data_IF_429075629616
#
_entry.id   IF_429075629616
#
_cell.length_a   1.000
_cell.length_b   1.000
_cell.length_c   1.000
_cell.angle_alpha   90.00
_cell.angle_beta   90.00
_cell.angle_gamma   90.00
#
_symmetry.space_group_name_H-M   'P 1'
#
loop_
_entity.id
_entity.type
_entity.pdbx_description
1 polymer ?
#
# COMPACT_ATOMS: atom_id res chain seq x y z
N UNK A 1 3.62 -23.25 -28.12
CA UNK A 1 4.92 -24.26 -27.82
C UNK A 1 4.78 -25.29 -27.98
N UNK A 2 3.97 -25.84 -26.53
CA UNK A 2 3.80 -26.93 -26.46
C UNK A 2 3.18 -27.77 -27.44
N UNK A 3 2.21 -27.09 -28.16
CA UNK A 3 1.06 -28.25 -28.77
C UNK A 3 2.21 -28.61 -30.07
N UNK A 4 3.13 -27.63 -30.68
CA UNK A 4 4.22 -27.82 -31.65
C UNK A 4 5.26 -29.22 -31.28
N UNK A 5 5.81 -29.35 -29.95
CA UNK A 5 5.98 -30.37 -29.54
C UNK A 5 5.58 -31.59 -29.05
N UNK A 6 4.96 -31.90 -28.83
CA UNK A 6 4.19 -32.82 -27.81
C UNK A 6 2.52 -33.30 -29.22
N UNK A 7 2.95 -32.51 -30.20
CA UNK A 7 1.86 -33.14 -31.48
C UNK A 7 2.05 -33.82 -32.45
N UNK A 8 1.98 -35.37 -31.97
CA UNK A 8 2.39 -36.76 -32.58
C UNK A 8 1.62 -37.02 -33.96
N UNK A 9 0.85 -35.95 -34.42
CA UNK A 9 -0.07 -35.82 -36.05
C UNK A 9 1.05 -35.08 -36.57
N UNK A 10 1.93 -34.52 -36.29
CA UNK A 10 2.94 -33.62 -37.00
C UNK A 10 4.13 -33.92 -37.29
N UNK A 11 4.17 -34.61 -38.78
CA UNK A 11 5.72 -35.18 -38.69
C UNK A 11 6.61 -34.71 -39.43
N UNK A 12 6.80 -32.91 -39.01
CA UNK A 12 7.51 -32.31 -39.41
C UNK A 12 8.60 -31.91 -37.99
N UNK A 13 7.55 -32.34 -37.20
CA UNK A 13 7.82 -31.86 -35.74
C UNK A 13 7.71 -32.46 -34.42
N UNK A 14 7.17 -33.76 -34.69
CA UNK A 14 7.27 -34.81 -33.79
C UNK A 14 8.31 -35.53 -33.43
N UNK A 15 9.55 -34.87 -32.84
CA UNK A 15 10.60 -35.44 -32.56
C UNK A 15 10.44 -36.63 -31.18
N UNK A 16 9.46 -36.51 -30.45
CA UNK A 16 9.71 -36.56 -29.19
C UNK A 16 8.17 -37.41 -29.20
N UNK A 17 8.13 -38.92 -28.67
CA UNK A 17 7.28 -39.62 -28.02
C UNK A 17 7.48 -39.99 -26.65
N UNK A 18 6.38 -39.15 -25.75
CA UNK A 18 6.83 -39.14 -23.89
C UNK A 18 5.61 -40.44 -23.01
N UNK A 19 6.78 -41.35 -23.30
CA UNK A 19 6.38 -42.69 -22.65
C UNK A 19 6.78 -42.89 -21.51
N UNK A 20 7.39 -42.16 -20.81
CA UNK A 20 8.05 -42.13 -19.54
C UNK A 20 7.14 -41.23 -18.47
N UNK A 21 7.30 -41.75 -16.97
CA UNK A 21 6.09 -41.36 -16.19
C UNK A 21 7.51 -39.47 -15.60
N UNK A 22 8.75 -39.89 -15.99
CA UNK A 22 9.62 -38.90 -16.07
C UNK A 22 10.50 -38.09 -16.81
N UNK A 23 9.49 -36.89 -17.24
CA UNK A 23 10.12 -36.09 -17.82
C UNK A 23 11.01 -34.48 -16.88
N UNK A 24 11.53 -34.26 -17.54
CA UNK A 24 12.58 -32.87 -17.35
C UNK A 24 11.91 -32.29 -18.40
N UNK A 25 11.97 -30.73 -17.62
CA UNK A 25 11.63 -29.50 -18.52
C UNK A 25 12.74 -28.84 -18.34
N UNK A 26 13.03 -28.06 -19.01
CA UNK A 26 14.15 -26.58 -19.49
C UNK A 26 13.60 -25.74 -19.60
N UNK A 27 13.25 -24.74 -19.10
CA UNK A 27 12.94 -23.15 -19.75
C UNK A 27 14.41 -22.59 -19.90
N UNK A 28 14.70 -22.28 -21.16
CA UNK A 28 15.84 -21.08 -21.56
C UNK A 28 15.87 -20.02 -21.76
N UNK A 29 16.40 -18.84 -20.93
CA UNK A 29 16.45 -17.79 -21.46
C UNK A 29 16.99 -17.35 -22.44
N UNK A 30 16.64 -16.69 -23.88
CA UNK A 30 17.87 -16.39 -24.73
C UNK A 30 18.60 -15.20 -24.75
N UNK A 31 18.06 -14.44 -23.47
CA UNK A 31 19.44 -13.90 -22.81
C UNK A 31 18.39 -11.94 -21.99
N UNK A 32 17.14 -11.83 -23.29
CA UNK A 32 16.82 -10.44 -22.76
C UNK A 32 15.45 -10.53 -21.87
N UNK A 33 15.57 -11.78 -21.54
CA UNK A 33 13.36 -11.70 -21.00
C UNK A 33 14.08 -11.67 -19.33
N UNK A 34 13.65 -10.96 -18.43
CA UNK A 34 13.68 -10.52 -16.76
C UNK A 34 13.34 -11.88 -16.01
N UNK A 35 13.99 -11.69 -15.03
CA UNK A 35 13.61 -12.60 -14.25
C UNK A 35 12.35 -13.07 -13.81
N UNK A 36 11.70 -12.01 -13.42
CA UNK A 36 10.03 -12.17 -13.14
C UNK A 36 9.22 -12.93 -14.17
N UNK A 37 9.94 -12.05 -15.51
CA UNK A 37 8.98 -12.85 -16.65
C UNK A 37 9.57 -14.37 -16.87
N UNK A 38 10.74 -14.55 -16.63
CA UNK A 38 11.26 -16.43 -16.68
C UNK A 38 10.49 -17.17 -15.73
N UNK A 39 10.49 -16.60 -14.51
CA UNK A 39 9.19 -17.28 -13.24
C UNK A 39 7.72 -17.65 -14.07
N UNK A 40 7.46 -16.76 -14.29
CA UNK A 40 6.27 -16.66 -14.73
C UNK A 40 5.71 -17.55 -16.08
N UNK A 41 6.78 -17.25 -17.23
CA UNK A 41 6.96 -18.05 -18.69
C UNK A 41 7.01 -19.75 -17.80
N UNK A 42 8.11 -20.26 -16.71
CA UNK A 42 8.12 -21.04 -16.06
C UNK A 42 6.64 -22.31 -15.93
N UNK A 43 6.45 -21.05 -15.16
CA UNK A 43 5.12 -21.68 -14.17
C UNK A 43 3.93 -21.82 -15.36
N UNK A 44 3.52 -20.86 -15.88
CA UNK A 44 2.83 -21.14 -17.06
C UNK A 44 2.93 -22.75 -17.75
N UNK A 45 4.05 -22.58 -18.63
CA UNK A 45 4.54 -23.80 -18.75
C UNK A 45 4.27 -25.12 -18.31
N UNK A 46 4.59 -25.36 -17.11
CA UNK A 46 4.67 -26.32 -16.05
C UNK A 46 3.13 -26.64 -15.88
N UNK A 47 2.10 -25.69 -15.99
CA UNK A 47 0.54 -25.38 -15.84
C UNK A 47 0.01 -26.38 -16.89
N UNK A 48 0.70 -25.94 -18.11
CA UNK A 48 0.17 -26.29 -19.25
C UNK A 48 0.42 -27.83 -19.83
N UNK A 49 2.04 -28.43 -18.91
CA UNK A 49 2.21 -29.47 -18.98
C UNK A 49 1.17 -30.45 -18.59
N UNK A 50 1.23 -30.25 -16.75
CA UNK A 50 0.24 -30.98 -16.12
C UNK A 50 -1.21 -31.22 -16.45
N UNK A 51 -2.00 -30.01 -16.89
CA UNK A 51 -3.09 -29.61 -17.28
C UNK A 51 -3.81 -30.33 -18.73
N UNK A 52 -3.08 -30.20 -19.65
CA UNK A 52 -3.33 -29.98 -21.09
C UNK A 52 -2.67 -31.94 -21.64
N UNK A 53 -1.88 -32.23 -21.03
CA UNK A 53 -0.52 -33.01 -21.34
C UNK A 53 -0.87 -34.04 -20.48
N UNK A 54 -1.02 -33.70 -19.40
CA UNK A 54 -1.02 -34.71 -18.48
C UNK A 54 0.50 -35.58 -17.78
N UNK A 55 1.26 -34.14 -18.72
CA UNK A 55 2.97 -34.29 -17.92
C UNK A 55 3.36 -33.94 -16.78
N UNK A 56 4.01 -34.61 -15.90
CA UNK A 56 4.37 -33.49 -14.42
C UNK A 56 5.52 -34.02 -14.21
N UNK A 57 6.71 -32.64 -14.58
CA UNK A 57 8.17 -33.03 -14.75
C UNK A 57 8.73 -33.18 -13.25
N UNK A 58 9.38 -33.85 -13.45
CA UNK A 58 10.14 -34.34 -12.35
C UNK A 58 11.36 -33.50 -11.76
N UNK A 59 12.28 -32.89 -12.55
CA UNK A 59 12.96 -31.48 -12.86
C UNK A 59 12.59 -30.75 -13.49
N UNK A 60 12.65 -29.00 -13.17
CA UNK A 60 12.22 -28.37 -14.25
C UNK A 60 13.83 -27.34 -13.50
N UNK A 61 14.54 -27.18 -14.89
CA UNK A 61 15.44 -26.41 -14.88
C UNK A 61 15.39 -24.91 -15.64
N UNK A 62 15.27 -23.84 -15.29
CA UNK A 62 15.12 -22.72 -15.48
C UNK A 62 16.18 -21.66 -15.27
N UNK A 63 16.52 -21.18 -16.38
CA UNK A 63 17.66 -20.35 -16.05
C UNK A 63 18.04 -20.18 -17.90
N UNK A 64 19.44 -19.05 -17.52
CA UNK A 64 20.06 -18.67 -19.13
C UNK A 64 20.94 -19.70 -19.25
N UNK A 65 21.09 -20.48 -20.22
CA UNK A 65 21.83 -21.49 -20.68
C UNK A 65 22.41 -21.47 -21.99
N UNK A 66 21.80 -20.92 -22.96
CA UNK A 66 21.82 -21.16 -24.26
C UNK A 66 21.87 -19.52 -25.07
N UNK A 67 22.03 -18.88 -24.64
CA UNK A 67 21.50 -17.26 -25.10
C UNK A 67 21.77 -16.95 -26.64
N UNK A 68 21.03 -16.10 -27.43
CA UNK A 68 21.61 -15.58 -28.62
C UNK A 68 21.76 -13.58 -27.75
N UNK A 69 22.66 -13.52 -27.61
CA UNK A 69 23.06 -12.03 -26.66
C UNK A 69 21.86 -11.80 -26.05
N UNK A 70 21.33 -10.47 -26.11
CA UNK A 70 20.08 -10.28 -25.36
C UNK A 70 19.04 -10.56 -25.67
N UNK A 71 18.60 -11.43 -26.57
CA UNK A 71 17.23 -11.85 -27.23
C UNK A 71 16.17 -11.67 -26.24
N UNK A 72 15.44 -11.41 -26.91
CA UNK A 72 13.84 -11.04 -26.28
C UNK A 72 12.97 -12.16 -26.14
N UNK A 73 13.75 -13.74 -26.28
CA UNK A 73 12.97 -15.03 -25.82
C UNK A 73 13.18 -15.82 -25.02
N UNK A 74 12.28 -17.02 -25.09
CA UNK A 74 12.84 -18.06 -24.35
C UNK A 74 12.69 -19.19 -25.37
N UNK A 75 13.45 -20.64 -24.95
CA UNK A 75 12.81 -21.66 -25.45
C UNK A 75 12.33 -23.08 -24.38
N UNK A 76 11.64 -23.96 -24.49
CA UNK A 76 11.31 -25.03 -24.33
C UNK A 76 11.61 -25.99 -24.37
N UNK A 77 12.52 -27.01 -23.81
CA UNK A 77 12.89 -28.19 -24.03
C UNK A 77 12.39 -29.29 -23.03
N UNK A 78 12.11 -30.23 -23.48
CA UNK A 78 11.19 -31.86 -22.97
C UNK A 78 12.34 -32.88 -22.80
N UNK A 79 12.98 -33.46 -21.87
CA UNK A 79 13.50 -34.43 -21.93
C UNK A 79 12.82 -35.64 -21.18
N UNK A 80 12.51 -36.89 -22.00
CA UNK A 80 11.96 -37.64 -21.85
C UNK A 80 12.78 -38.82 -21.55
N UNK A 81 13.01 -38.69 -20.01
CA UNK A 81 14.05 -40.06 -19.26
C UNK A 81 13.64 -41.41 -19.74
N UNK A 82 14.96 -41.65 -19.84
CA UNK A 82 14.70 -43.41 -20.33
C UNK A 82 15.93 -43.82 -19.22
N UNK A 83 15.61 -45.02 -19.23
CA UNK A 83 16.55 -46.26 -19.10
C UNK A 83 18.04 -46.29 -19.75
N UNK A 84 19.17 -45.98 -19.77
CA UNK A 84 19.94 -46.16 -20.41
C UNK A 84 21.29 -47.09 -20.39
N UNK A 85 20.91 -48.23 -19.64
CA UNK A 85 21.59 -49.46 -19.51
C UNK A 85 23.31 -49.74 -19.45
N UNK A 86 23.16 -48.77 -18.99
CA UNK A 86 25.08 -48.27 -18.42
C UNK A 86 25.45 -48.71 -17.38
N UNK A 87 24.74 -49.17 -16.56
CA UNK A 87 24.93 -50.35 -15.56
C UNK A 87 25.40 -49.36 -13.86
N UNK A 88 25.35 -47.92 -14.31
CA UNK A 88 25.65 -46.81 -13.40
C UNK A 88 24.11 -46.02 -12.77
N UNK A 89 24.43 -44.76 -12.45
CA UNK A 89 23.45 -44.08 -12.18
C UNK A 89 22.48 -43.84 -12.72
N UNK A 90 21.22 -43.20 -12.29
CA UNK A 90 19.67 -43.15 -13.48
C UNK A 90 20.41 -41.51 -14.20
N UNK A 91 20.10 -41.36 -15.44
CA UNK A 91 20.00 -40.14 -16.02
C UNK A 91 19.09 -38.76 -14.92
N UNK A 92 18.53 -38.90 -14.49
CA UNK A 92 17.89 -38.10 -12.98
C UNK A 92 19.03 -37.65 -12.49
N UNK A 93 20.33 -38.99 -12.00
CA UNK A 93 20.92 -38.82 -10.65
C UNK A 93 22.08 -38.36 -11.43
N UNK A 94 22.49 -38.41 -12.67
CA UNK A 94 23.27 -37.49 -13.80
C UNK A 94 23.21 -36.08 -13.53
N UNK A 95 22.10 -35.83 -14.28
CA UNK A 95 21.33 -34.26 -13.83
C UNK A 95 21.46 -33.84 -12.64
N UNK A 96 21.17 -33.82 -11.65
CA UNK A 96 21.38 -33.57 -10.37
C UNK A 96 22.91 -33.81 -9.61
N UNK A 97 23.89 -34.49 -10.46
CA UNK A 97 25.05 -34.87 -10.03
C UNK A 97 26.16 -32.90 -10.06
N UNK A 98 26.63 -33.07 -9.09
CA UNK A 98 27.44 -31.71 -8.67
C UNK A 98 28.35 -31.58 -9.89
N UNK A 99 28.24 -30.03 -10.30
CA UNK A 99 29.35 -30.15 -11.41
C UNK A 99 29.77 -28.64 -10.97
N UNK A 100 30.96 -28.24 -11.32
CA UNK A 100 31.71 -27.01 -11.25
C UNK A 100 31.36 -26.14 -12.73
N UNK A 101 30.24 -26.25 -13.34
CA UNK A 101 30.29 -25.51 -14.75
C UNK A 101 29.70 -24.82 -14.47
N UNK A 102 29.81 -23.67 -14.33
CA UNK A 102 29.56 -22.04 -14.07
C UNK A 102 28.03 -22.15 -14.75
N UNK A 103 27.43 -22.56 -15.63
CA UNK A 103 26.52 -22.39 -15.97
C UNK A 103 25.11 -23.11 -16.20
N UNK A 104 25.29 -24.50 -15.31
CA UNK A 104 24.48 -25.55 -15.03
C UNK A 104 24.35 -24.98 -13.47
N UNK A 105 22.92 -24.74 -13.39
CA UNK A 105 21.87 -24.15 -12.33
C UNK A 105 21.24 -25.35 -11.61
N UNK A 106 21.49 -25.37 -10.69
CA UNK A 106 20.31 -26.44 -9.58
C UNK A 106 18.92 -26.61 -10.41
N UNK A 107 18.49 -28.21 -10.87
CA UNK A 107 16.85 -27.75 -10.79
C UNK A 107 16.15 -27.51 -9.47
N UNK A 108 14.35 -27.06 -9.76
CA UNK A 108 13.79 -27.04 -9.04
C UNK A 108 13.10 -28.22 -9.08
N UNK A 109 13.10 -29.49 -8.16
CA UNK A 109 12.83 -30.33 -7.70
C UNK A 109 11.17 -30.67 -7.82
N UNK A 110 10.97 -31.74 -8.12
CA UNK A 110 9.48 -31.67 -8.06
C UNK A 110 8.73 -31.95 -7.01
N UNK A 111 9.23 -31.71 -5.50
CA UNK A 111 8.27 -31.39 -4.55
C UNK A 111 8.36 -30.10 -4.18
N UNK A 112 8.96 -29.17 -4.73
CA UNK A 112 9.11 -27.53 -4.85
C UNK A 112 8.08 -27.20 -5.57
N UNK A 113 7.52 -27.85 -6.68
CA UNK A 113 6.64 -27.30 -7.11
C UNK A 113 4.72 -27.69 -6.77
N UNK A 114 5.18 -29.21 -6.47
CA UNK A 114 4.56 -29.69 -5.96
C UNK A 114 3.51 -29.52 -4.24
N UNK A 115 4.16 -28.56 -4.29
CA UNK A 115 4.26 -27.68 -2.56
C UNK A 115 3.12 -27.03 -2.91
N UNK A 116 2.24 -27.44 -3.16
CA UNK A 116 1.21 -26.30 -3.27
C UNK A 116 0.76 -25.50 -2.28
N UNK A 117 1.11 -23.76 -1.76
CA UNK A 117 1.53 -23.25 -0.90
C UNK A 117 -0.02 -22.92 -0.18
N UNK A 118 -0.91 -23.49 0.09
CA UNK A 118 -2.35 -23.53 0.76
C UNK A 118 -2.45 -22.99 1.85
N UNK A 119 -0.74 -22.62 2.62
CA UNK A 119 -0.84 -21.47 3.52
C UNK A 119 -1.00 -20.30 3.34
N UNK A 120 -2.59 -19.89 3.82
CA UNK A 120 -2.70 -18.55 3.95
C UNK A 120 -2.92 -18.58 5.26
N UNK A 121 -2.32 -17.07 5.31
CA UNK A 121 -2.59 -16.38 6.75
C UNK A 121 -4.13 -16.43 7.55
N UNK A 122 -4.19 -17.66 8.00
CA UNK A 122 -5.50 -17.21 8.68
C UNK A 122 -5.71 -16.84 9.76
N UNK A 123 -4.27 -15.85 10.33
CA UNK A 123 -4.96 -14.93 11.53
C UNK A 123 -5.59 -14.02 10.67
N UNK A 124 -6.64 -13.87 10.38
CA UNK A 124 -7.50 -12.71 10.47
C UNK A 124 -7.30 -11.67 12.26
N UNK A 125 -6.36 -11.09 11.90
CA UNK A 125 -5.97 -10.29 13.59
C UNK A 125 -6.73 -9.97 14.25
N UNK A 126 -6.91 -10.22 15.23
CA UNK A 126 -7.83 -10.28 16.09
C UNK A 126 -8.25 -9.28 16.88
N UNK A 127 -8.93 -8.43 15.34
CA UNK A 127 -9.00 -6.81 16.29
C UNK A 127 -9.90 -6.53 16.97
N UNK A 128 -10.80 -8.20 17.51
CA UNK A 128 -11.66 -7.91 18.70
C UNK A 128 -11.50 -8.09 19.88
N UNK A 129 -9.87 -8.10 20.58
CA UNK A 129 -9.23 -7.21 21.49
C UNK A 129 -9.85 -5.98 21.73
N UNK A 130 -10.86 -5.90 22.79
CA UNK A 130 -11.34 -4.45 23.05
C UNK A 130 -10.08 -3.75 23.63
N UNK A 131 -10.16 -2.65 23.02
CA UNK A 131 -8.97 -1.79 23.22
C UNK A 131 -9.56 -1.22 24.36
N UNK A 132 -8.38 -0.99 26.06
CA UNK A 132 -8.82 -0.97 27.61
C UNK A 132 -8.94 0.26 27.30
N UNK A 133 -10.16 1.00 28.14
CA UNK A 133 -10.53 2.52 28.61
C UNK A 133 -8.99 3.00 29.47
N UNK A 134 -8.96 4.35 28.94
CA UNK A 134 -7.95 4.87 29.32
C UNK A 134 -8.31 5.79 30.64
N UNK A 135 -9.75 5.76 30.48
CA UNK A 135 -10.40 6.63 31.43
C UNK A 135 -10.02 8.85 31.08
N UNK A 136 -9.81 8.76 29.76
CA UNK A 136 -9.86 10.09 29.77
C UNK A 136 -11.21 10.32 28.76
N UNK A 137 -11.74 11.12 29.67
CA UNK A 137 -13.20 11.09 29.29
C UNK A 137 -13.48 12.84 28.78
N UNK A 138 -14.44 12.58 27.62
CA UNK A 138 -14.99 13.78 26.85
C UNK A 138 -16.62 13.61 26.76
N UNK A 139 -16.96 14.59 26.31
CA UNK A 139 -18.59 14.85 26.08
C UNK A 139 -18.72 14.26 24.73
N UNK A 140 -18.92 13.06 24.57
CA UNK A 140 -19.30 11.87 23.04
C UNK A 140 -20.41 13.09 22.44
N UNK A 141 -21.51 13.67 23.10
CA UNK A 141 -22.19 14.21 22.24
C UNK A 141 -21.65 15.59 21.25
N UNK A 142 -21.32 16.35 22.11
CA UNK A 142 -20.33 17.59 21.74
C UNK A 142 -19.52 17.21 20.06
N UNK A 143 -18.64 16.22 20.76
CA UNK A 143 -17.88 15.55 20.20
C UNK A 143 -18.12 15.16 19.02
N UNK A 144 -18.99 14.53 19.28
CA UNK A 144 -19.85 13.90 17.53
C UNK A 144 -20.30 14.69 16.93
N UNK A 145 -20.94 15.61 17.35
CA UNK A 145 -21.35 17.01 16.37
C UNK A 145 -20.03 17.59 15.94
N UNK A 146 -19.37 17.93 16.79
CA UNK A 146 -18.21 18.87 16.26
C UNK A 146 -16.98 17.86 15.24
N UNK A 147 -16.98 16.48 15.25
CA UNK A 147 -16.14 15.53 14.09
C UNK A 147 -17.12 15.65 12.94
N UNK A 148 -18.67 15.44 13.19
CA UNK A 148 -19.19 15.16 11.88
C UNK A 148 -19.64 16.62 11.20
N UNK A 149 -19.55 17.51 11.54
CA UNK A 149 -19.18 19.05 10.73
C UNK A 149 -17.88 19.31 10.03
N UNK A 150 -16.62 18.48 10.76
CA UNK A 150 -15.53 18.49 10.28
C UNK A 150 -15.25 17.72 9.27
N UNK A 151 -15.99 16.45 9.44
CA UNK A 151 -16.29 15.11 7.90
C UNK A 151 -16.71 16.35 6.78
N UNK A 152 -17.59 16.30 7.17
CA UNK A 152 -19.01 17.18 6.43
C UNK A 152 -18.19 18.19 5.36
N UNK A 153 -17.68 19.14 6.17
CA UNK A 153 -16.56 20.33 5.43
C UNK A 153 -15.50 19.53 4.84
N UNK A 154 -15.12 18.55 5.05
CA UNK A 154 -13.73 17.70 4.00
C UNK A 154 -14.47 17.34 2.52
N UNK A 155 -15.67 16.52 2.97
CA UNK A 155 -16.54 16.23 2.35
C UNK A 155 -17.20 17.44 0.97
N UNK A 156 -17.62 18.46 1.73
CA UNK A 156 -17.70 19.74 0.62
C UNK A 156 -16.83 20.73 0.45
N UNK A 157 -15.35 19.92 0.41
CA UNK A 157 -14.23 20.62 -0.02
C UNK A 157 -13.45 19.81 -1.21
N UNK A 158 -14.37 18.97 -0.96
CA UNK A 158 -13.81 17.40 -2.39
C UNK A 158 -13.41 18.44 -3.56
N UNK A 159 -14.27 18.81 -4.42
CA UNK A 159 -13.95 19.49 -5.67
C UNK A 159 -12.70 20.04 -5.82
N UNK A 160 -12.53 20.91 -4.65
CA UNK A 160 -11.58 22.23 -5.07
C UNK A 160 -10.33 21.34 -4.69
N UNK A 161 -10.45 20.01 -3.77
CA UNK A 161 -9.05 19.62 -3.50
C UNK A 161 -8.78 18.92 -4.68
N UNK A 162 -9.75 18.17 -5.39
CA UNK A 162 -9.27 17.23 -6.48
C UNK A 162 -8.71 18.20 -7.72
N UNK A 163 -9.78 19.58 -7.74
CA UNK A 163 -8.79 20.30 -8.59
C UNK A 163 -7.62 20.75 -8.15
N UNK A 164 -7.14 21.16 -7.13
CA UNK A 164 -5.70 21.76 -6.67
C UNK A 164 -4.63 20.41 -7.00
N UNK A 165 -5.40 19.32 -6.72
CA UNK A 165 -4.20 17.98 -6.89
C UNK A 165 -3.89 17.57 -8.34
N UNK A 166 -5.11 17.99 -9.47
CA UNK A 166 -5.09 18.08 -10.70
C UNK A 166 -4.13 18.54 -11.28
N UNK A 167 -4.08 19.85 -10.38
CA UNK A 167 -3.06 21.21 -11.08
C UNK A 167 -1.29 20.73 -10.41
N UNK A 168 -1.42 19.64 -9.09
CA UNK A 168 -0.31 19.70 -8.59
C UNK A 168 0.48 18.05 -8.66
N UNK A 169 -0.61 17.32 -9.24
CA UNK A 169 -0.62 15.78 -8.52
C UNK A 169 -1.24 15.08 -9.78
N UNK A 170 -1.97 14.55 -9.26
CA UNK A 170 -2.79 13.09 -9.81
C UNK A 170 -4.06 13.12 -9.88
N UNK A 171 -4.87 13.93 -9.07
CA UNK A 171 -5.99 14.84 -8.99
C UNK A 171 -7.23 13.42 -7.97
N UNK A 172 -6.67 12.80 -7.30
CA UNK A 172 -7.37 12.02 -6.72
C UNK A 172 -7.18 11.65 -5.25
N UNK A 173 -6.58 13.20 -4.42
CA UNK A 173 -6.52 13.55 -3.41
C UNK A 173 -7.74 13.81 -2.87
N UNK A 174 -8.55 14.73 -3.04
CA UNK A 174 -10.24 15.07 -2.49
C UNK A 174 -10.68 13.83 -2.29
N UNK A 175 -10.68 12.90 -3.82
CA UNK A 175 -11.16 11.61 -3.68
C UNK A 175 -10.95 10.93 -2.45
N UNK A 176 -10.15 10.70 -2.15
CA UNK A 176 -9.05 9.62 -0.95
C UNK A 176 -10.10 10.46 0.27
N UNK A 177 -9.62 12.04 0.38
CA UNK A 177 -10.19 12.19 1.76
C UNK A 177 -11.86 12.46 2.22
N UNK A 178 -12.61 12.33 0.83
CA UNK A 178 -14.11 12.16 1.15
C UNK A 178 -14.16 10.96 1.61
N UNK A 179 -14.01 9.94 0.45
CA UNK A 179 -14.19 8.55 1.20
C UNK A 179 -13.72 8.12 2.45
N UNK A 180 -12.30 8.59 3.16
CA UNK A 180 -12.49 8.74 5.03
C UNK A 180 -13.08 9.29 5.37
N UNK A 181 -13.81 10.51 5.06
CA UNK A 181 -14.71 11.16 5.73
C UNK A 181 -15.93 10.60 5.88
N UNK A 182 -16.40 10.27 4.91
CA UNK A 182 -17.88 9.12 5.03
C UNK A 182 -17.66 7.92 5.58
N UNK A 183 -16.41 7.26 5.43
CA UNK A 183 -16.59 5.69 6.05
C UNK A 183 -16.71 6.31 7.50
N UNK A 184 -15.42 7.30 8.25
CA UNK A 184 -15.67 7.33 9.69
C UNK A 184 -17.08 7.79 9.76
N UNK A 185 -17.66 8.86 9.10
CA UNK A 185 -18.80 9.12 9.59
C UNK A 185 -20.01 8.13 9.59
N UNK A 186 -19.99 7.13 9.09
CA UNK A 186 -20.77 5.49 8.90
C UNK A 186 -20.36 5.10 9.86
N UNK A 187 -19.13 4.89 10.38
CA UNK A 187 -18.50 4.13 11.55
C UNK A 187 -18.77 4.93 12.99
N UNK A 188 -19.44 6.40 13.04
CA UNK A 188 -19.53 6.97 13.94
C UNK A 188 -21.58 6.55 14.05
N UNK A 189 -21.92 6.63 12.96
CA UNK A 189 -23.34 6.21 13.30
C UNK A 189 -23.48 4.74 13.43
N UNK A 190 -23.13 3.81 13.36
CA UNK A 190 -23.08 2.27 13.57
C UNK A 190 -22.48 2.10 14.95
N UNK A 191 -21.52 2.94 15.35
CA UNK A 191 -20.74 2.71 16.89
C UNK A 191 -20.52 3.95 17.09
N UNK A 192 -21.73 4.11 17.59
CA UNK A 192 -21.70 5.77 18.26
C UNK A 192 -20.26 6.27 19.33
N UNK A 193 -20.06 7.02 19.94
CA UNK A 193 -18.98 7.44 20.62
C UNK A 193 -18.87 7.19 21.86
N UNK A 194 -18.33 6.43 22.72
CA UNK A 194 -18.37 5.89 24.44
C UNK A 194 -17.91 7.22 25.15
N UNK A 195 -17.17 8.18 24.72
CA UNK A 195 -17.06 9.39 25.46
C UNK A 195 -15.21 8.96 25.84
N UNK A 196 -14.59 7.74 26.07
CA UNK A 196 -13.30 7.72 26.29
C UNK A 196 -12.66 7.56 24.88
N UNK A 197 -11.76 8.81 24.89
CA UNK A 197 -10.37 9.28 24.00
C UNK A 197 -9.89 8.40 23.79
N UNK A 198 -9.15 7.08 24.05
CA UNK A 198 -8.57 6.34 23.41
C UNK A 198 -9.19 4.86 23.28
N UNK A 199 -10.40 4.58 23.48
CA UNK A 199 -11.30 3.58 22.61
C UNK A 199 -11.83 4.39 21.46
N UNK A 200 -12.46 5.34 21.36
CA UNK A 200 -12.72 5.73 20.33
C UNK A 200 -11.82 6.13 18.92
N UNK A 201 -11.37 6.84 19.31
CA UNK A 201 -9.96 6.62 18.41
C UNK A 201 -9.23 5.43 18.12
N UNK A 202 -9.02 4.56 19.12
CA UNK A 202 -8.46 3.58 18.52
C UNK A 202 -9.70 2.77 17.60
N UNK A 203 -10.82 2.74 17.72
CA UNK A 203 -11.84 2.03 16.83
C UNK A 203 -11.80 2.93 15.58
N UNK A 204 -11.84 4.01 15.20
CA UNK A 204 -11.56 4.96 14.27
C UNK A 204 -9.93 4.44 13.37
N UNK A 205 -8.96 4.17 13.39
CA UNK A 205 -8.11 4.04 13.11
C UNK A 205 -7.74 3.00 11.76
N UNK A 206 -8.39 1.91 11.98
CA UNK A 206 -8.45 0.85 11.29
C UNK A 206 -9.71 1.76 9.91
N UNK A 207 -10.31 2.28 10.07
CA UNK A 207 -11.70 2.55 9.19
C UNK A 207 -10.79 3.45 8.41
N UNK A 208 -9.88 4.55 9.14
CA UNK A 208 -8.80 5.44 8.19
C UNK A 208 -8.00 4.61 7.10
N UNK A 209 -7.10 3.72 8.34
CA UNK A 209 -6.46 2.95 7.23
C UNK A 209 -6.60 2.08 6.44
N UNK A 210 -8.00 1.05 6.31
CA UNK A 210 -8.35 0.39 5.49
C UNK A 210 -9.33 1.10 4.05
N UNK A 211 -9.66 2.09 4.22
CA UNK A 211 -10.32 2.86 3.27
C UNK A 211 -9.76 3.99 2.35
N UNK A 212 -8.40 5.11 3.30
CA UNK A 212 -8.27 5.79 2.60
C UNK A 212 -7.01 5.28 1.84
N UNK A 213 -7.03 5.42 0.82
CA UNK A 213 -5.60 5.08 -0.19
C UNK A 213 -4.42 5.90 -0.26
N UNK A 214 -3.62 5.48 -0.98
CA UNK A 214 -2.54 6.34 -1.04
C UNK A 214 -1.30 6.86 -0.05
N UNK A 215 -0.71 8.07 -0.25
CA UNK A 215 0.41 8.08 0.72
C UNK A 215 -0.36 9.09 2.16
N UNK A 216 -1.36 9.95 1.66
CA UNK A 216 -2.44 10.37 2.84
C UNK A 216 -3.32 9.68 3.79
N UNK A 217 -3.40 8.27 3.02
CA UNK A 217 -3.99 7.57 4.10
C UNK A 217 -3.16 6.34 4.96
N UNK A 218 -1.67 6.82 4.60
CA UNK A 218 -0.95 5.75 5.29
C UNK A 218 -0.53 7.04 6.52
N UNK A 219 -0.40 8.02 6.38
CA UNK A 219 -0.15 9.03 6.85
C UNK A 219 -0.47 9.49 8.38
N UNK A 220 -2.03 9.50 8.07
CA UNK A 220 -2.98 9.33 8.66
C UNK A 220 -3.48 8.48 9.80
N UNK A 221 -3.28 7.07 9.23
CA UNK A 221 -3.16 5.88 10.09
C UNK A 221 -1.92 6.09 10.89
N UNK A 222 -0.76 6.22 10.65
CA UNK A 222 0.02 6.81 11.48
C UNK A 222 0.26 7.48 12.26
N UNK A 223 -0.13 8.90 12.16
CA UNK A 223 -0.64 9.71 13.57
C UNK A 223 -2.12 9.49 13.92
N UNK A 224 -2.26 8.71 13.73
CA UNK A 224 -3.75 8.47 14.60
C UNK A 224 -3.98 7.08 15.28
N UNK A 225 -2.40 6.63 15.05
CA UNK A 225 -2.16 5.54 15.88
C UNK A 225 -0.86 5.77 17.36
N UNK A 226 -0.42 6.86 16.72
CA UNK A 226 0.87 7.72 17.96
C UNK A 226 -0.04 8.19 18.60
N UNK A 227 -1.40 9.22 17.97
CA UNK A 227 -2.20 9.51 18.67
C UNK A 227 -2.74 8.77 19.75
N UNK A 228 -3.61 7.11 19.26
CA UNK A 228 -3.64 6.71 20.29
C UNK A 228 -2.59 6.09 21.61
N UNK A 229 -1.53 6.29 21.07
CA UNK A 229 -0.31 5.32 21.99
C UNK A 229 -0.13 6.64 22.87
N UNK A 230 -0.18 7.68 22.52
CA UNK A 230 0.26 9.08 23.47
C UNK A 230 -0.57 9.23 24.37
N UNK A 231 -1.97 9.20 23.69
CA UNK A 231 -3.28 9.36 24.56
C UNK A 231 -3.21 8.39 25.80
N UNK A 232 -2.84 7.19 25.53
CA UNK A 232 -3.09 5.97 26.24
C UNK A 232 -1.75 6.21 27.42
N UNK A 233 -1.28 6.68 27.19
CA UNK A 233 0.18 6.87 28.31
C UNK A 233 -0.15 8.11 29.02
N UNK A 234 -1.28 9.07 29.28
CA UNK A 234 -1.63 10.20 30.14
C UNK A 234 -2.40 9.60 31.15
N UNK A 235 -2.53 10.07 32.45
CA UNK A 235 -3.15 9.97 33.28
C UNK A 235 -4.52 10.20 32.81
N UNK A 236 -6.20 9.00 33.70
CA UNK A 236 -6.91 9.58 33.63
C UNK A 236 -7.30 10.84 34.19
N UNK A 237 -8.54 11.32 33.36
CA UNK A 237 -9.42 12.47 33.55
C UNK A 237 -9.74 12.88 32.69
N UNK A 238 -9.90 14.84 32.51
CA UNK A 238 -10.72 15.27 31.22
C UNK A 238 -9.96 15.58 29.90
N UNK A 239 -10.41 14.74 28.94
CA UNK A 239 -9.80 15.18 27.98
C UNK A 239 -9.55 16.33 26.92
N UNK A 240 -9.13 17.55 27.75
CA UNK A 240 -9.22 19.15 27.38
C UNK A 240 -8.30 19.18 26.36
N UNK A 241 -8.58 20.28 25.75
CA UNK A 241 -7.64 20.75 25.37
C UNK A 241 -6.41 20.66 24.62
N UNK A 242 -5.40 20.85 26.54
CA UNK A 242 -4.52 20.61 26.76
C UNK A 242 -3.72 19.43 26.72
N UNK A 243 -4.76 17.88 27.11
CA UNK A 243 -4.17 17.50 27.00
C UNK A 243 -3.78 16.66 25.55
N UNK A 244 -5.16 17.25 24.88
CA UNK A 244 -5.36 17.03 22.93
C UNK A 244 -3.97 17.47 22.61
N UNK A 245 -3.47 18.56 22.99
CA UNK A 245 -1.83 19.30 22.59
C UNK A 245 -0.86 18.59 22.67
N UNK A 246 -1.07 18.48 24.06
CA UNK A 246 0.38 16.98 24.40
C UNK A 246 0.24 15.97 23.08
N UNK A 247 -0.78 15.40 23.61
CA UNK A 247 -0.92 14.09 22.65
C UNK A 247 -0.59 14.37 21.33
N UNK A 248 -0.81 15.17 20.56
CA UNK A 248 -1.06 15.73 19.42
C UNK A 248 0.43 16.35 18.86
N UNK A 249 1.05 16.59 19.78
CA UNK A 249 2.84 17.00 19.87
C UNK A 249 3.70 15.89 19.50
N UNK A 250 3.39 14.89 20.54
CA UNK A 250 3.93 13.43 20.93
C UNK A 250 3.74 12.68 19.29
N UNK A 251 2.70 13.08 18.78
CA UNK A 251 1.75 12.18 17.33
C UNK A 251 2.56 12.94 16.41
N UNK A 252 2.53 14.06 16.34
CA UNK A 252 3.84 15.16 15.25
C UNK A 252 5.51 14.53 15.29
N UNK A 253 5.67 14.12 16.30
CA UNK A 253 6.87 13.81 16.72
C UNK A 253 7.19 12.61 15.87
N UNK A 254 6.13 11.55 15.98
CA UNK A 254 6.37 10.40 16.30
C UNK A 254 5.89 9.81 14.44
N UNK A 255 5.28 10.61 13.82
CA UNK A 255 5.12 10.65 12.77
C UNK A 255 6.19 11.29 11.50
N UNK A 256 6.92 12.53 12.20
CA UNK A 256 8.20 12.38 11.87
C UNK A 256 9.31 11.72 11.67
N UNK A 257 9.66 10.62 12.33
CA UNK A 257 10.10 9.68 12.41
C UNK A 257 9.91 8.73 10.73
N UNK A 258 8.85 8.95 10.72
CA UNK A 258 7.96 7.86 9.34
C UNK A 258 8.01 8.50 7.82
N UNK A 259 7.72 10.04 8.00
CA UNK A 259 8.09 10.76 7.31
C UNK A 259 9.34 11.75 6.62
N UNK A 260 9.69 11.99 6.02
CA UNK A 260 10.86 13.15 5.98
C UNK A 260 10.02 14.69 5.55
N UNK A 261 8.80 14.28 5.90
CA UNK A 261 7.94 15.86 5.55
C UNK A 261 7.98 16.89 7.07
N UNK A 262 8.56 18.15 6.63
CA UNK A 262 8.66 19.09 7.68
C UNK A 262 7.76 20.46 7.42
N UNK A 263 7.61 21.17 8.00
CA UNK A 263 6.71 22.94 7.69
C UNK A 263 8.12 23.28 6.61
N UNK A 264 7.53 23.54 5.28
CA UNK A 264 7.96 24.70 4.40
C UNK A 264 8.17 23.24 3.11
N UNK A 265 7.66 22.13 3.23
CA UNK A 265 7.95 21.12 2.32
C UNK A 265 6.97 21.06 1.29
N UNK A 266 5.76 21.33 1.29
CA UNK A 266 4.46 22.01 0.70
C UNK A 266 4.08 20.93 1.02
N UNK A 267 2.91 20.40 2.42
CA UNK A 267 2.44 18.87 2.37
C UNK A 267 1.53 19.51 3.12
N UNK A 268 0.62 18.02 3.97
CA UNK A 268 -0.07 18.56 5.28
C UNK A 268 0.28 18.73 6.63
N UNK A 269 1.77 18.67 6.65
CA UNK A 269 2.25 18.96 7.71
C UNK A 269 2.50 20.53 7.77
N UNK A 270 2.23 21.14 6.60
CA UNK A 270 2.18 22.49 6.74
C UNK A 270 0.50 23.59 7.26
N UNK A 271 -0.47 22.08 7.16
CA UNK A 271 -1.49 22.44 7.92
C UNK A 271 -1.88 21.96 9.82
N UNK A 272 -0.94 20.80 9.41
CA UNK A 272 -1.00 20.19 10.84
C UNK A 272 -0.50 21.23 11.83
N UNK A 273 1.45 20.90 11.21
CA UNK A 273 1.95 21.97 12.42
C UNK A 273 1.59 23.09 13.38
N UNK A 274 0.94 23.77 12.80
CA UNK A 274 0.79 24.81 12.93
C UNK A 274 -0.59 24.82 13.84
N UNK A 275 -1.57 24.40 13.73
CA UNK A 275 -2.75 23.34 14.57
C UNK A 275 -2.14 23.01 15.52
N UNK A 276 -0.95 22.26 15.97
CA UNK A 276 -0.64 21.88 17.07
C UNK A 276 0.20 22.66 17.94
N UNK A 277 0.97 23.74 17.32
CA UNK A 277 1.85 24.61 18.35
C UNK A 277 1.03 25.66 18.72
N UNK A 278 0.02 26.43 18.10
CA UNK A 278 -1.18 27.26 18.83
C UNK A 278 -2.19 26.54 19.54
N UNK A 279 -2.77 25.06 19.41
CA UNK A 279 -3.48 24.37 20.39
C UNK A 279 -2.58 24.47 21.88
N UNK A 280 -1.07 24.30 21.31
CA UNK A 280 -0.19 23.90 22.54
C UNK A 280 0.04 25.01 23.93
N UNK A 281 0.14 26.44 23.05
CA UNK A 281 0.44 27.66 23.25
C UNK A 281 -1.29 28.13 24.08
N UNK A 282 -2.24 27.81 23.34
CA UNK A 282 -3.16 28.52 23.48
C UNK A 282 -4.56 27.99 24.20
N UNK A 283 -4.09 26.51 24.19
CA UNK A 283 -5.27 25.87 24.24
C UNK A 283 -6.91 26.46 24.00
N UNK A 284 -6.92 26.79 22.45
CA UNK A 284 -8.06 27.63 21.88
C UNK A 284 -8.35 26.41 20.42
N UNK A 285 -8.82 25.99 20.13
CA UNK A 285 -9.09 25.28 18.76
C UNK A 285 -9.22 26.28 17.92
N UNK A 286 -10.05 27.25 17.93
CA UNK A 286 -10.88 28.08 16.91
C UNK A 286 -9.34 28.79 16.14
N UNK A 287 -8.79 29.40 17.45
CA UNK A 287 -7.12 29.84 17.23
C UNK A 287 -6.27 28.60 16.29
N UNK A 288 -6.28 28.11 16.86
CA UNK A 288 -5.39 26.28 16.05
C UNK A 288 -5.95 26.27 14.47
N UNK A 289 -7.05 26.21 14.23
CA UNK A 289 -7.67 26.21 13.06
C UNK A 289 -7.34 27.10 12.09
N UNK A 290 -7.49 28.45 12.70
CA UNK A 290 -7.40 29.76 11.94
C UNK A 290 -5.90 29.81 11.69
N UNK A 291 -4.63 28.97 12.36
CA UNK A 291 -3.48 28.99 12.27
C UNK A 291 -3.50 27.97 10.88
N UNK A 292 -4.00 26.32 11.29
CA UNK A 292 -3.84 25.27 10.35
C UNK A 292 -4.09 26.27 8.83
N UNK A 293 -5.30 27.12 9.01
CA UNK A 293 -5.73 27.71 7.60
C UNK A 293 -4.64 28.22 6.79
N UNK A 294 -4.23 29.39 7.42
CA UNK A 294 -3.09 30.10 7.19
C UNK A 294 -1.91 29.27 6.43
N UNK A 295 -1.22 27.91 7.42
CA UNK A 295 -0.42 27.12 6.76
C UNK A 295 -0.97 26.61 5.85
N UNK A 296 -2.28 26.20 5.28
CA UNK A 296 -2.62 25.82 3.76
C UNK A 296 -2.08 26.42 2.82
N UNK A 297 -2.76 28.21 3.33
CA UNK A 297 -2.83 29.18 2.06
C UNK A 297 -1.37 29.15 1.88
N UNK A 298 -0.56 29.08 3.12
CA UNK A 298 1.10 29.76 2.91
C UNK A 298 1.74 28.57 1.66
N UNK A 299 1.29 27.53 1.51
CA UNK A 299 2.03 26.34 0.40
C UNK A 299 1.87 27.12 -1.09
N UNK A 300 0.95 27.96 -0.89
CA UNK A 300 0.64 28.55 -2.61
C UNK A 300 1.92 29.05 -3.05
N UNK A 301 2.70 28.50 -4.18
CA UNK A 301 3.68 29.31 -4.39
C UNK A 301 4.89 29.04 -3.67
N UNK A 302 4.75 28.05 -2.81
CA UNK A 302 6.20 26.81 -2.28
C UNK A 302 6.20 25.78 -3.27
N UNK A 303 7.86 25.74 -2.84
CA UNK A 303 8.46 24.61 -3.77
C UNK A 303 8.28 23.56 -3.67
N UNK A 304 7.38 22.37 -4.08
CA UNK A 304 7.86 20.85 -2.94
C UNK A 304 8.78 20.18 -3.17
N UNK A 305 9.09 19.46 -2.04
CA UNK A 305 9.94 19.06 -1.99
C UNK A 305 9.70 17.44 -1.62
N UNK A 306 8.47 16.83 -1.34
CA UNK A 306 7.85 16.19 -1.38
C UNK A 306 6.91 15.55 -2.19
N UNK A 307 6.05 14.22 -1.63
CA UNK A 307 5.02 13.90 -2.84
C UNK A 307 4.74 13.29 -4.22
N UNK A 308 3.57 13.57 -4.55
CA UNK A 308 3.70 13.54 -6.50
C UNK A 308 3.90 14.95 -7.03
N UNK A 309 3.94 15.72 -6.32
CA UNK A 309 3.85 17.25 -6.89
C UNK A 309 5.29 17.41 -7.12
N UNK A 310 6.60 16.47 -6.70
CA UNK A 310 8.01 16.87 -6.97
C UNK A 310 8.08 15.68 -8.23
N UNK A 311 6.87 14.94 -8.55
CA UNK A 311 7.21 14.19 -9.99
C UNK A 311 6.38 14.67 -11.00
N UNK A 312 5.73 15.41 -11.04
CA UNK A 312 4.92 15.80 -11.91
C UNK A 312 5.46 17.31 -12.56
N UNK A 313 6.42 17.59 -11.94
CA UNK A 313 7.28 18.91 -12.86
C UNK A 313 6.42 19.80 -13.58
N UNK A 314 6.05 20.76 -13.05
CA UNK A 314 5.33 21.69 -13.76
C UNK A 314 4.93 23.12 -13.19
N UNK A 315 4.34 24.39 -13.72
CA UNK A 315 3.89 25.52 -13.33
C UNK A 315 2.34 25.29 -12.90
N UNK A 316 2.19 26.53 -12.19
CA UNK A 316 0.70 25.94 -11.86
C UNK A 316 0.77 25.88 -9.84
N UNK A 317 1.32 25.21 -9.34
CA UNK A 317 1.62 25.35 -7.84
C UNK A 317 1.79 26.53 -7.47
N UNK A 318 2.18 27.96 -8.31
CA UNK A 318 1.84 29.50 -7.58
C UNK A 318 0.53 29.73 -7.81
N UNK A 319 -0.75 28.81 -8.00
CA UNK A 319 -1.66 29.30 -8.09
C UNK A 319 -2.65 28.40 -7.06
N UNK A 320 -2.36 27.68 -6.70
CA UNK A 320 -3.11 26.32 -6.00
C UNK A 320 -2.58 25.80 -4.62
N UNK A 321 -2.76 25.94 -3.34
CA UNK A 321 -2.21 25.35 -2.38
C UNK A 321 -1.91 24.00 -2.20
N UNK A 322 -1.49 22.68 -1.65
CA UNK A 322 -1.27 21.98 -1.40
C UNK A 322 -2.52 21.20 -1.17
N UNK A 323 -2.92 20.24 -2.05
CA UNK A 323 -4.22 19.53 -1.85
C UNK A 323 -4.47 19.06 -0.05
N UNK A 324 -3.32 17.96 0.01
CA UNK A 324 -3.55 17.25 1.64
C UNK A 324 -3.52 18.55 2.60
N UNK A 325 -2.86 19.57 2.38
CA UNK A 325 -2.89 21.07 3.67
C UNK A 325 -4.22 21.49 3.55
N UNK A 326 -5.09 21.50 2.10
CA UNK A 326 -6.10 22.32 2.00
C UNK A 326 -6.93 21.42 2.93
N UNK A 327 -7.30 20.11 2.60
CA UNK A 327 -8.01 19.21 3.43
C UNK A 327 -8.12 19.20 4.37
N UNK A 328 -6.90 19.37 5.16
CA UNK A 328 -6.23 18.89 6.75
C UNK A 328 -7.07 20.57 7.40
N UNK A 329 -6.61 21.72 6.75
CA UNK A 329 -7.48 22.91 6.87
C UNK A 329 -8.89 23.15 7.34
N UNK A 330 -9.65 22.55 6.12
CA UNK A 330 -10.97 21.91 6.20
C UNK A 330 -11.51 21.21 7.03
N UNK A 331 -10.86 20.28 7.98
CA UNK A 331 -11.29 19.29 8.45
C UNK A 331 -11.55 20.74 10.00
N UNK A 332 -10.10 21.05 10.20
CA UNK A 332 -10.01 21.58 11.68
C UNK A 332 -10.85 22.55 11.49
N UNK A 333 -11.28 23.48 10.50
CA UNK A 333 -12.47 24.43 10.28
C UNK A 333 -13.79 24.20 11.00
N UNK A 334 -14.08 22.68 10.51
CA UNK A 334 -15.68 22.12 10.55
C UNK A 334 -15.31 21.59 12.35
N UNK A 335 -14.17 21.27 12.94
CA UNK A 335 -13.94 21.13 14.10
C UNK A 335 -14.01 21.76 15.31
N UNK A 336 -13.50 23.69 14.65
CA UNK A 336 -13.26 24.47 15.34
C UNK A 336 -14.68 25.08 15.03
N UNK A 337 -15.76 24.77 14.23
CA UNK A 337 -17.39 25.38 14.12
C UNK A 337 -16.86 27.00 13.20
N UNK A 338 -16.07 26.31 12.75
CA UNK A 338 -15.54 28.11 11.73
C UNK A 338 -16.68 28.29 10.83
N UNK A 339 -17.66 28.91 11.14
CA UNK A 339 -18.29 29.00 9.38
C UNK A 339 -17.59 29.80 8.27
N UNK A 340 -17.83 28.93 7.55
CA UNK A 340 -16.86 29.80 6.12
C UNK A 340 -17.55 29.03 5.03
N UNK A 341 -16.98 29.94 3.56
CA UNK A 341 -18.03 29.77 2.57
C UNK A 341 -16.37 29.23 1.69
N UNK A 342 -16.23 27.82 1.96
CA UNK A 342 -15.97 26.94 1.32
C UNK A 342 -17.03 26.48 -0.08
N UNK A 343 -16.13 26.62 -1.30
CA UNK A 343 -16.98 26.52 -2.39
C UNK A 343 -16.48 27.12 -3.81
N UNK A 344 -16.32 26.09 -5.06
CA UNK A 344 -16.44 26.09 -5.87
C UNK A 344 -17.00 27.41 -7.04
N UNK A 345 -18.28 27.93 -6.26
CA UNK A 345 -19.63 29.09 -6.92
C UNK A 345 -18.76 30.68 -6.82
N UNK A 346 -17.42 30.38 -6.09
CA UNK A 346 -16.71 32.11 -6.51
C UNK A 346 -15.53 32.23 -7.01
N UNK A 347 -14.82 31.78 -7.91
CA UNK A 347 -13.99 32.06 -9.29
C UNK A 347 -14.83 32.09 -10.23
#
# INVERSE_FOLDING_TARGET
MLAQLLDQGDKDRAFLNVNSNEVVLLVNNLGGVSALELGGITAEVALQLEGSYGIHPVRILSGTYMTSLNGLGFSISLLNIVNTDIGGPSMIQLLDYPTEATGWSSPVLKETWEAKNEATREEEADTSQATKPSDLKYDAAAATKSITAALQRVIAAEPDITKYDTVVGDGDCGIGLKRGAEAILKHISEKPLTGDAVVDLASAVPVVESTMDGTSGALYAIFLNALTGALRGLAPGAADPKVWAAALKQSSEAMARYTPARPGDRTLVDALHPFVDVLGQTADVKKAAEAARAGAEKTKGMKASLGRTVYVGGSGFEQVPDPGAWGLSCFFAGLAGIEGEDGWEKL
#
